data_IF_505698362400
#
_entry.id   IF_505698362400
#
_cell.length_a   1.000
_cell.length_b   1.000
_cell.length_c   1.000
_cell.angle_alpha   90.00
_cell.angle_beta   90.00
_cell.angle_gamma   90.00
#
_symmetry.space_group_name_H-M   'P 1'
#
loop_
_entity.id
_entity.type
_entity.pdbx_description
1 polymer ?
#
# COMPACT_ATOMS: atom_id res chain seq x y z
N UNK A 1 -8.22 -4.98 0.71
CA UNK A 1 -8.33 -5.94 -0.56
C UNK A 1 -9.17 -6.82 0.17
N UNK A 2 -10.27 -7.81 -0.46
CA UNK A 2 -10.24 -8.81 -0.63
C UNK A 2 -10.26 -9.88 -1.45
N UNK A 3 -10.01 -11.25 -0.88
CA UNK A 3 -9.95 -12.73 -2.57
C UNK A 3 -10.88 -13.85 -1.44
N UNK A 4 -10.89 -14.50 -2.24
CA UNK A 4 -11.53 -16.11 -2.26
C UNK A 4 -10.59 -17.07 -2.32
N UNK A 5 -8.98 -16.86 -2.44
CA UNK A 5 -8.44 -17.86 -2.37
C UNK A 5 -7.50 -17.34 -1.37
N UNK A 6 -6.99 -18.32 -0.34
CA UNK A 6 -5.65 -18.21 0.73
C UNK A 6 -4.53 -17.52 -0.30
N UNK A 7 -4.23 -16.66 -0.50
CA UNK A 7 -2.73 -16.44 -1.27
C UNK A 7 -2.15 -14.84 -0.07
N UNK A 8 -0.53 -14.66 -0.61
CA UNK A 8 -0.01 -13.42 0.17
C UNK A 8 -0.06 -12.56 -1.32
N UNK A 9 0.00 -11.22 -0.56
CA UNK A 9 -0.30 -10.24 -1.73
C UNK A 9 0.57 -9.10 -1.49
N UNK A 10 1.22 -8.52 -2.40
CA UNK A 10 2.84 -7.50 -2.46
C UNK A 10 1.70 -6.43 -3.08
N UNK A 11 1.83 -4.86 -2.47
CA UNK A 11 1.20 -4.16 -3.26
C UNK A 11 2.10 -2.91 -3.23
N UNK A 12 3.03 -2.61 -4.49
CA UNK A 12 3.41 -1.71 -4.72
C UNK A 12 2.90 -0.53 -5.06
N UNK A 13 3.07 0.71 -4.41
CA UNK A 13 2.81 2.39 -4.10
C UNK A 13 3.96 3.26 -4.79
N UNK A 14 3.80 3.69 -5.96
CA UNK A 14 4.64 4.48 -6.69
C UNK A 14 4.40 5.62 -6.90
N UNK A 15 5.07 6.90 -6.05
CA UNK A 15 4.99 7.88 -6.37
C UNK A 15 5.81 8.77 -7.56
N UNK A 16 5.33 9.19 -8.64
CA UNK A 16 5.85 9.60 -9.90
C UNK A 16 6.03 11.14 -9.66
N UNK A 17 7.07 12.21 -10.17
CA UNK A 17 6.85 13.29 -10.41
C UNK A 17 7.27 13.46 -12.01
N UNK A 18 6.83 14.56 -12.47
CA UNK A 18 6.95 14.82 -13.94
C UNK A 18 7.32 13.24 -15.10
N UNK A 19 6.50 12.01 -14.82
CA UNK A 19 6.38 11.10 -14.90
C UNK A 19 7.52 10.05 -15.04
N UNK A 20 8.38 10.36 -13.80
CA UNK A 20 9.42 9.71 -13.51
C UNK A 20 9.13 8.96 -11.85
N UNK A 21 9.25 7.78 -11.82
CA UNK A 21 9.43 7.41 -10.30
C UNK A 21 10.34 8.19 -9.13
N UNK A 22 10.02 8.57 -8.31
CA UNK A 22 10.80 9.69 -7.35
C UNK A 22 10.77 8.41 -6.18
N UNK A 23 9.85 7.71 -5.61
CA UNK A 23 9.51 6.89 -4.52
C UNK A 23 8.61 5.78 -4.76
N UNK A 24 9.15 4.27 -3.75
CA UNK A 24 8.41 3.24 -4.39
C UNK A 24 8.02 2.83 -3.05
N UNK A 25 6.76 2.26 -2.32
CA UNK A 25 6.76 2.24 -0.91
C UNK A 25 6.46 0.30 -1.24
N UNK A 26 6.41 -0.63 -0.91
CA UNK A 26 6.45 -2.39 -1.59
C UNK A 26 5.90 -2.55 -0.16
N UNK A 27 4.36 -2.94 0.35
CA UNK A 27 4.15 -3.68 1.17
C UNK A 27 3.27 -4.76 1.13
N UNK A 28 3.94 -6.25 1.91
CA UNK A 28 3.84 -7.33 1.78
C UNK A 28 2.68 -7.71 2.78
N UNK A 29 1.31 -8.10 2.34
CA UNK A 29 0.29 -8.48 2.93
C UNK A 29 -0.57 -10.33 3.33
N UNK A 30 -0.69 -10.61 4.32
CA UNK A 30 -0.72 -11.62 4.67
C UNK A 30 -2.73 -11.98 4.50
N UNK A 31 -2.87 -12.72 3.73
CA UNK A 31 -4.93 -13.38 4.30
C UNK A 31 -5.05 -13.16 5.52
N UNK A 32 -6.08 -13.04 6.03
CA UNK A 32 -7.16 -12.83 6.81
C UNK A 32 -8.32 -13.57 6.72
N UNK A 33 -9.10 -14.87 7.09
CA UNK A 33 -9.99 -15.05 6.81
C UNK A 33 -11.20 -14.62 8.03
N UNK A 34 -12.14 -13.46 7.42
CA UNK A 34 -12.95 -13.08 7.77
C UNK A 34 -14.54 -12.96 7.27
N UNK A 35 -15.60 -13.60 7.60
CA UNK A 35 -16.40 -13.35 6.91
C UNK A 35 -16.76 -14.18 5.68
N UNK A 36 -15.94 -15.17 5.87
CA UNK A 36 -16.08 -16.34 4.26
C UNK A 36 -15.15 -15.68 3.63
N UNK A 37 -14.43 -14.43 3.49
CA UNK A 37 -13.73 -14.60 2.42
C UNK A 37 -12.15 -14.02 2.91
N UNK A 38 -10.87 -13.69 2.53
CA UNK A 38 -9.84 -13.44 2.88
C UNK A 38 -9.77 -12.03 2.71
N UNK A 39 -9.51 -11.15 3.64
CA UNK A 39 -8.92 -9.98 4.11
C UNK A 39 -7.32 -9.47 3.98
N UNK A 40 -7.63 -8.57 3.26
CA UNK A 40 -6.10 -7.55 3.63
C UNK A 40 -6.00 -6.47 3.54
N UNK A 41 -5.49 -6.23 5.41
CA UNK A 41 -5.26 -4.65 5.79
C UNK A 41 -4.24 -4.27 6.35
N UNK A 42 -3.75 -2.57 4.95
CA UNK A 42 -2.89 -2.02 5.20
C UNK A 42 -3.54 -1.30 6.14
N UNK A 43 -3.39 -1.04 7.18
CA UNK A 43 -3.79 0.00 8.03
C UNK A 43 -2.55 0.78 8.94
N UNK A 44 -2.93 2.21 8.84
CA UNK A 44 -1.73 3.58 9.45
C UNK A 44 -0.70 3.21 8.69
N UNK A 45 -0.21 2.87 8.04
CA UNK A 45 0.67 2.57 7.38
C UNK A 45 1.12 4.07 6.97
N UNK A 46 2.33 4.61 7.54
CA UNK A 46 2.57 5.87 7.32
C UNK A 46 3.01 6.23 6.11
N UNK A 47 3.19 7.51 5.84
CA UNK A 47 3.34 8.56 4.40
C UNK A 47 4.92 8.56 4.51
N UNK A 48 6.06 8.27 3.04
CA UNK A 48 6.97 8.72 3.15
C UNK A 48 7.32 9.60 3.69
N UNK A 49 8.47 10.44 3.81
CA UNK A 49 8.83 11.87 4.29
C UNK A 49 8.71 12.97 2.78
N UNK A 50 9.25 12.06 1.79
CA UNK A 50 8.63 12.96 0.60
C UNK A 50 6.86 13.60 0.41
N UNK A 51 6.39 12.48 0.77
CA UNK A 51 4.71 12.95 1.13
C UNK A 51 3.97 13.93 1.80
N UNK A 52 4.61 13.60 2.72
CA UNK A 52 5.19 14.70 3.95
C UNK A 52 5.00 15.87 3.89
N UNK A 53 6.27 15.57 3.01
CA UNK A 53 7.20 17.61 2.37
C UNK A 53 6.56 17.84 1.50
N UNK A 54 5.64 17.02 0.49
CA UNK A 54 4.45 17.64 -0.70
C UNK A 54 3.53 18.18 -0.15
N UNK A 55 2.96 17.38 1.22
CA UNK A 55 1.47 18.16 1.61
C UNK A 55 1.52 19.37 2.27
N UNK A 56 3.18 19.27 2.66
CA UNK A 56 3.37 20.25 3.98
C UNK A 56 3.71 22.06 2.81
N UNK A 57 4.63 21.86 1.55
CA UNK A 57 5.67 22.86 0.98
C UNK A 57 3.88 23.17 -0.38
N UNK A 58 2.72 22.45 -0.19
CA UNK A 58 1.79 22.92 -1.23
C UNK A 58 1.14 24.08 -0.61
#
# INVERSE_FOLDING_TARGET
YESNENMTITCSTKVCSFGKQVVEKVETEYARFEGGRFVYRITRSPMCEYMVNFIHNL
#
